data_IF_269047575196
#
_entry.id   IF_269047575196
#
_cell.length_a   1.000
_cell.length_b   1.000
_cell.length_c   1.000
_cell.angle_alpha   90.00
_cell.angle_beta   90.00
_cell.angle_gamma   90.00
#
_symmetry.space_group_name_H-M   'P 1'
#
loop_
_entity.id
_entity.type
_entity.pdbx_description
1 polymer ?
#
# COMPACT_ATOMS: atom_id res chain seq x y z
N UNK A 1 8.28 -18.08 -16.61
CA UNK A 1 9.10 -16.48 -16.77
C UNK A 1 9.38 -16.09 -18.01
N UNK A 2 8.81 -15.81 -19.34
CA UNK A 2 8.88 -15.40 -20.06
C UNK A 2 9.70 -13.95 -19.92
N UNK A 3 10.18 -13.25 -20.04
CA UNK A 3 10.65 -11.85 -19.45
C UNK A 3 10.20 -11.67 -20.94
N UNK A 4 8.96 -10.15 -21.46
CA UNK A 4 8.89 -10.10 -22.78
C UNK A 4 10.09 -9.10 -22.81
N UNK A 5 11.01 -9.75 -24.30
CA UNK A 5 11.89 -9.31 -24.78
C UNK A 5 11.27 -8.31 -25.21
N UNK A 6 11.25 -7.46 -24.92
CA UNK A 6 10.98 -5.81 -25.83
C UNK A 6 11.57 -5.19 -26.19
N UNK A 7 11.86 -4.75 -27.32
CA UNK A 7 13.08 -4.16 -27.76
C UNK A 7 12.71 -2.75 -27.45
N UNK A 8 13.92 -1.94 -27.50
CA UNK A 8 13.40 -0.46 -27.66
C UNK A 8 15.22 0.06 -28.64
N UNK A 9 14.59 0.80 -29.24
CA UNK A 9 15.81 1.24 -30.43
C UNK A 9 15.38 2.83 -30.13
N UNK A 10 16.67 3.02 -29.33
CA UNK A 10 17.66 4.40 -29.44
C UNK A 10 17.73 5.22 -30.13
N UNK A 11 17.87 6.26 -30.69
CA UNK A 11 18.29 6.80 -31.55
C UNK A 11 18.20 8.69 -31.29
N UNK A 12 19.65 9.17 -32.46
CA UNK A 12 19.02 10.46 -31.81
C UNK A 12 17.83 11.31 -32.88
N UNK A 13 17.75 12.37 -31.82
CA UNK A 13 16.06 13.32 -32.22
C UNK A 13 16.19 13.35 -33.91
N UNK A 14 17.55 13.84 -34.42
CA UNK A 14 17.55 14.71 -36.01
C UNK A 14 17.01 13.52 -36.80
N UNK A 15 17.15 11.70 -36.56
CA UNK A 15 17.00 10.73 -36.85
C UNK A 15 15.21 10.32 -36.64
N UNK A 16 15.15 10.75 -35.59
CA UNK A 16 13.60 10.20 -35.35
C UNK A 16 12.74 11.26 -36.20
N UNK A 17 13.07 12.66 -36.36
CA UNK A 17 12.44 13.56 -37.25
C UNK A 17 12.76 13.19 -38.85
N UNK A 18 13.74 12.83 -39.04
CA UNK A 18 13.65 12.28 -40.48
C UNK A 18 12.72 10.54 -40.71
N UNK A 19 12.62 9.93 -40.13
CA UNK A 19 11.65 9.00 -39.98
C UNK A 19 10.38 9.37 -39.80
N UNK A 20 10.09 10.70 -38.98
CA UNK A 20 8.34 10.77 -39.02
C UNK A 20 8.19 11.46 -40.23
N UNK A 21 8.64 12.30 -41.10
CA UNK A 21 8.78 12.84 -42.43
C UNK A 21 8.49 11.73 -43.33
N UNK A 22 8.98 11.00 -43.25
CA UNK A 22 9.04 9.55 -44.24
C UNK A 22 8.21 8.68 -43.88
N UNK A 23 7.56 8.27 -42.69
CA UNK A 23 6.84 7.30 -42.44
C UNK A 23 5.51 8.14 -42.44
N UNK A 24 4.81 9.17 -41.46
CA UNK A 24 3.82 9.83 -41.78
C UNK A 24 3.13 8.84 -40.57
N UNK A 25 3.65 8.66 -39.57
CA UNK A 25 2.98 7.44 -38.31
C UNK A 25 1.73 8.50 -37.75
N UNK A 26 0.52 7.98 -37.07
CA UNK A 26 -0.61 8.58 -36.60
C UNK A 26 -0.03 9.03 -35.28
N UNK A 27 -0.49 10.48 -35.27
CA UNK A 27 -0.01 11.27 -33.77
C UNK A 27 -1.02 10.43 -32.82
N UNK A 28 -0.22 9.77 -31.50
CA UNK A 28 -0.65 8.66 -30.84
C UNK A 28 -1.48 9.30 -29.43
N UNK A 29 -0.24 10.34 -28.65
CA UNK A 29 -0.55 11.05 -27.64
C UNK A 29 -0.28 12.49 -28.12
N UNK A 30 -1.68 13.40 -28.68
CA UNK A 30 -0.35 14.83 -29.36
C UNK A 30 0.04 15.88 -28.03
N UNK A 31 -0.94 15.28 -26.99
CA UNK A 31 0.33 16.44 -25.88
C UNK A 31 -0.09 15.61 -24.43
N UNK A 32 1.30 15.69 -24.02
CA UNK A 32 0.89 15.80 -22.10
C UNK A 32 0.64 17.07 -21.94
N UNK A 33 0.06 17.72 -21.96
CA UNK A 33 -0.60 19.02 -21.22
C UNK A 33 -0.94 18.47 -20.08
N UNK A 34 0.14 19.10 -19.03
CA UNK A 34 0.03 19.35 -17.53
C UNK A 34 0.54 20.57 -17.34
N UNK A 35 -0.12 21.35 -16.54
CA UNK A 35 0.02 22.65 -15.95
C UNK A 35 1.43 22.60 -15.16
N UNK A 36 2.54 22.50 -15.53
CA UNK A 36 3.84 22.65 -14.93
C UNK A 36 4.82 22.27 -15.67
N UNK A 37 5.31 22.86 -17.10
CA UNK A 37 6.55 23.51 -17.51
C UNK A 37 7.84 22.65 -18.23
N UNK A 38 7.75 20.96 -17.18
CA UNK A 38 8.54 19.88 -17.34
C UNK A 38 8.45 18.89 -17.99
N UNK A 39 7.63 18.76 -18.75
CA UNK A 39 7.54 17.45 -19.96
C UNK A 39 7.16 17.70 -21.57
N UNK A 40 7.93 17.58 -22.00
CA UNK A 40 7.35 17.97 -23.59
C UNK A 40 8.06 16.72 -24.40
N UNK A 41 7.10 15.92 -24.33
CA UNK A 41 7.37 14.40 -25.56
C UNK A 41 6.62 14.25 -26.09
N UNK A 42 6.42 13.63 -27.45
CA UNK A 42 5.62 13.70 -28.50
C UNK A 42 5.79 12.01 -28.89
N UNK A 43 4.43 11.31 -29.37
CA UNK A 43 4.41 10.13 -29.73
C UNK A 43 3.58 10.01 -30.85
N UNK A 44 3.93 8.71 -31.34
CA UNK A 44 3.54 8.73 -32.92
C UNK A 44 3.05 6.89 -32.86
N UNK A 45 2.44 6.40 -33.57
CA UNK A 45 1.98 4.72 -33.99
C UNK A 45 2.05 4.74 -35.18
N UNK A 46 3.34 3.97 -35.58
CA UNK A 46 3.52 3.36 -37.23
C UNK A 46 2.38 2.33 -37.20
N UNK A 47 1.84 1.90 -38.56
CA UNK A 47 0.79 1.27 -38.70
C UNK A 47 1.56 -0.28 -38.70
N UNK A 48 2.69 -0.46 -37.97
CA UNK A 48 2.68 -1.72 -37.92
C UNK A 48 2.84 -1.91 -36.49
N UNK A 49 2.13 -0.91 -35.59
CA UNK A 49 2.15 -1.28 -34.06
C UNK A 49 3.46 -0.62 -33.24
N UNK A 50 4.24 -0.35 -33.77
CA UNK A 50 5.45 0.10 -33.36
C UNK A 50 5.28 1.99 -33.04
N UNK A 51 5.67 2.28 -31.94
CA UNK A 51 5.90 3.36 -31.10
C UNK A 51 6.85 4.24 -31.36
N UNK A 52 6.83 5.65 -32.07
CA UNK A 52 8.08 6.73 -31.33
C UNK A 52 7.86 7.34 -30.68
N UNK A 53 8.81 7.47 -29.94
CA UNK A 53 8.69 8.66 -28.76
C UNK A 53 9.97 9.82 -29.00
N UNK A 54 9.52 10.50 -29.18
CA UNK A 54 10.30 12.10 -29.35
C UNK A 54 10.21 13.16 -27.79
N UNK A 55 11.53 13.00 -27.01
CA UNK A 55 11.44 13.95 -25.77
C UNK A 55 12.40 15.01 -26.26
N UNK A 56 12.15 16.05 -26.56
CA UNK A 56 12.61 17.82 -25.75
C UNK A 56 13.27 18.39 -24.92
N UNK A 57 12.29 17.63 -24.04
CA UNK A 57 12.18 18.48 -22.64
C UNK A 57 13.16 18.39 -21.68
N UNK A 58 13.99 17.39 -21.64
CA UNK A 58 15.07 17.37 -20.83
C UNK A 58 16.25 17.51 -20.97
N UNK A 59 17.38 18.06 -20.34
CA UNK A 59 19.13 18.22 -20.47
C UNK A 59 19.56 17.69 -21.21
N UNK A 60 19.19 16.33 -21.76
CA UNK A 60 19.41 15.84 -22.84
C UNK A 60 18.18 15.34 -23.31
N UNK A 61 18.13 15.58 -25.08
CA UNK A 61 16.81 15.10 -25.88
C UNK A 61 17.26 13.70 -25.79
N UNK A 62 15.95 12.88 -26.22
CA UNK A 62 15.82 11.50 -26.22
C UNK A 62 15.00 10.95 -27.49
N UNK A 63 15.23 10.13 -27.85
CA UNK A 63 14.19 9.59 -28.66
C UNK A 63 14.18 8.27 -29.25
N UNK A 64 12.94 7.16 -29.04
CA UNK A 64 13.14 6.01 -29.52
C UNK A 64 12.10 5.23 -29.72
N UNK A 65 12.08 4.31 -30.81
CA UNK A 65 11.07 3.48 -31.23
C UNK A 65 10.72 2.22 -30.34
N UNK A 66 9.65 2.12 -29.83
CA UNK A 66 9.20 1.01 -28.98
C UNK A 66 8.62 -0.14 -29.92
N UNK A 67 8.71 -1.42 -29.34
CA UNK A 67 7.99 -2.54 -29.72
C UNK A 67 6.46 -2.36 -30.29
N UNK A 68 6.01 -2.03 -29.14
CA UNK A 68 4.95 -1.82 -29.07
C UNK A 68 4.12 -0.64 -27.77
N UNK A 69 2.54 -0.65 -27.58
CA UNK A 69 2.14 0.30 -26.91
C UNK A 69 2.32 0.04 -25.17
N UNK A 70 2.59 -1.61 -24.98
CA UNK A 70 2.94 -2.18 -23.66
C UNK A 70 3.88 -1.81 -23.03
N UNK A 71 5.08 -1.63 -24.21
CA UNK A 71 6.48 -1.88 -23.80
C UNK A 71 6.87 -0.26 -23.38
N UNK A 72 6.20 1.11 -24.10
CA UNK A 72 6.15 2.18 -23.87
C UNK A 72 5.68 2.43 -22.39
N UNK A 73 4.77 1.69 -22.22
CA UNK A 73 3.94 2.25 -20.93
C UNK A 73 4.35 1.75 -19.49
N UNK A 74 5.33 0.20 -19.94
CA UNK A 74 6.46 0.42 -18.43
C UNK A 74 7.09 0.95 -18.90
N UNK A 75 7.38 2.40 -19.56
CA UNK A 75 8.55 2.84 -19.40
C UNK A 75 8.40 4.26 -18.88
N UNK A 76 6.99 4.59 -19.12
CA UNK A 76 6.75 6.28 -19.12
C UNK A 76 5.02 6.06 -18.82
N UNK A 77 5.03 6.42 -17.09
CA UNK A 77 3.72 6.12 -15.99
C UNK A 77 2.60 7.21 -16.28
N UNK A 78 2.98 8.09 -17.18
CA UNK A 78 1.72 8.90 -17.65
C UNK A 78 1.53 8.30 -19.29
N UNK A 79 1.64 7.19 -19.83
CA UNK A 79 1.49 6.70 -21.30
C UNK A 79 0.72 5.66 -20.57
N UNK A 80 1.53 5.11 -19.32
CA UNK A 80 0.34 3.79 -18.69
C UNK A 80 -1.16 4.43 -18.40
N UNK A 81 -0.88 5.47 -17.66
CA UNK A 81 -2.13 6.04 -16.85
C UNK A 81 -3.43 6.33 -18.15
N UNK A 82 -2.66 6.16 -19.16
CA UNK A 82 -3.56 6.68 -20.42
C UNK A 82 -4.09 5.17 -21.34
N UNK A 83 -2.83 4.46 -21.10
CA UNK A 83 -3.34 3.14 -22.18
C UNK A 83 -3.89 1.86 -21.10
N UNK A 84 -3.70 2.37 -20.05
CA UNK A 84 -4.11 1.30 -19.10
C UNK A 84 -5.61 2.05 -18.20
N UNK A 85 -5.96 3.58 -18.92
CA UNK A 85 -6.92 4.11 -17.84
C UNK A 85 -6.92 4.13 -16.32
N UNK A 86 -7.32 5.66 -16.29
CA UNK A 86 -8.32 5.43 -14.47
C UNK A 86 -9.20 4.48 -15.07
N UNK A 87 -9.03 3.59 -15.60
CA UNK A 87 -10.42 2.74 -15.52
C UNK A 87 -10.58 1.48 -14.06
N UNK A 88 -11.29 2.66 -13.34
CA UNK A 88 -12.59 2.04 -12.30
C UNK A 88 -11.90 0.56 -12.15
N UNK A 89 -11.52 0.85 -10.64
CA UNK A 89 -10.72 -1.11 -10.65
C UNK A 89 -11.90 -1.91 -10.68
N UNK A 90 -13.03 -1.53 -10.49
CA UNK A 90 -14.37 -2.22 -11.03
C UNK A 90 -14.10 -3.05 -12.40
N UNK A 91 -13.51 -2.38 -13.40
CA UNK A 91 -13.24 -2.91 -14.48
C UNK A 91 -12.12 -4.19 -14.66
N UNK A 92 -10.93 -4.41 -13.78
CA UNK A 92 -10.47 -5.09 -13.37
C UNK A 92 -10.97 -6.38 -12.87
N UNK A 93 -11.71 -6.15 -11.81
CA UNK A 93 -12.40 -6.60 -11.00
C UNK A 93 -13.72 -7.34 -11.89
N UNK A 94 -14.10 -7.07 -12.65
CA UNK A 94 -15.14 -7.60 -13.58
C UNK A 94 -14.35 -7.97 -14.89
N UNK A 95 -13.38 -8.23 -15.24
CA UNK A 95 -12.40 -9.15 -16.15
C UNK A 95 -12.63 -10.43 -15.36
N UNK A 96 -11.70 -10.35 -14.17
CA UNK A 96 -11.70 -11.62 -13.30
C UNK A 96 -12.72 -12.35 -13.15
N UNK A 97 -14.37 -11.99 -12.52
CA UNK A 97 -15.33 -11.88 -12.40
C UNK A 97 -15.48 -13.10 -13.45
N UNK A 98 -15.56 -12.47 -14.89
CA UNK A 98 -15.46 -12.77 -15.93
C UNK A 98 -14.60 -14.17 -16.63
N UNK A 99 -13.62 -14.68 -15.72
CA UNK A 99 -12.52 -15.85 -15.34
C UNK A 99 -11.28 -15.76 -16.64
N UNK A 100 -10.96 -14.47 -16.55
CA UNK A 100 -9.88 -13.58 -17.01
C UNK A 100 -8.51 -13.95 -15.73
N UNK A 101 -7.60 -14.38 -15.93
CA UNK A 101 -6.84 -14.71 -14.64
C UNK A 101 -5.44 -13.47 -14.78
N UNK A 102 -5.66 -12.44 -15.47
CA UNK A 102 -4.95 -10.77 -15.20
C UNK A 102 -3.85 -11.97 -15.63
N UNK A 103 -2.60 -12.66 -15.91
CA UNK A 103 -1.70 -13.30 -15.78
C UNK A 103 -0.61 -12.16 -16.02
N UNK A 104 -0.64 -11.09 -16.71
CA UNK A 104 0.23 -9.92 -16.61
C UNK A 104 0.61 -9.07 -15.01
N UNK A 105 -0.47 -9.56 -13.86
CA UNK A 105 -0.58 -8.89 -12.65
C UNK A 105 0.15 -9.83 -11.45
N UNK A 106 0.95 -9.12 -10.68
CA UNK A 106 1.39 -9.73 -9.71
C UNK A 106 0.72 -10.49 -8.94
N UNK A 107 0.72 -11.75 -7.96
CA UNK A 107 -0.07 -12.70 -7.17
C UNK A 107 -1.20 -11.33 -6.22
N UNK A 108 -0.49 -10.55 -5.49
CA UNK A 108 -1.21 -9.50 -4.51
C UNK A 108 -1.82 -8.34 -4.80
N UNK A 109 -1.73 -8.52 -6.61
CA UNK A 109 -2.46 -6.95 -7.19
C UNK A 109 -4.07 -7.18 -7.80
N UNK A 110 -4.35 -8.45 -7.25
CA UNK A 110 -6.12 -8.79 -7.72
C UNK A 110 -6.76 -8.41 -6.48
N UNK A 111 -7.60 -6.97 -6.89
CA UNK A 111 -8.52 -6.89 -6.42
C UNK A 111 -10.15 -7.50 -6.95
N UNK A 112 -11.13 -7.36 -6.11
CA UNK A 112 -12.24 -8.19 -6.46
C UNK A 112 -13.41 -7.68 -5.17
N UNK A 113 -14.22 -6.94 -5.90
CA UNK A 113 -15.80 -6.99 -5.12
C UNK A 113 -16.64 -7.76 -4.44
N UNK A 114 -17.22 -7.73 -3.43
CA UNK A 114 -17.76 -9.21 -2.83
C UNK A 114 -19.28 -9.58 -3.40
N UNK A 115 -19.79 -8.25 -4.38
CA UNK A 115 -20.80 -8.56 -5.33
C UNK A 115 -20.60 -9.73 -6.60
N UNK A 116 -18.84 -9.73 -6.82
CA UNK A 116 -18.41 -10.59 -7.81
C UNK A 116 -18.21 -11.83 -7.64
N UNK A 117 -17.87 -12.29 -6.24
CA UNK A 117 -17.00 -13.72 -5.82
C UNK A 117 -17.98 -15.05 -6.49
N UNK A 118 -19.18 -14.89 -6.29
CA UNK A 118 -19.83 -15.82 -6.89
C UNK A 118 -19.79 -15.86 -8.26
N UNK A 119 -19.72 -14.80 -9.44
CA UNK A 119 -19.05 -15.17 -10.88
C UNK A 119 -17.58 -15.39 -10.94
N UNK A 120 -16.94 -14.94 -10.15
CA UNK A 120 -15.58 -15.37 -10.19
C UNK A 120 -15.35 -17.10 -10.28
N UNK A 121 -16.18 -17.09 -8.92
CA UNK A 121 -16.50 -18.96 -9.02
C UNK A 121 -16.93 -19.65 -9.85
N UNK A 122 -18.05 -19.05 -10.38
CA UNK A 122 -18.45 -19.91 -11.55
C UNK A 122 -17.81 -19.59 -12.52
N UNK A 123 -17.30 -18.64 -13.01
CA UNK A 123 -16.56 -18.33 -14.03
C UNK A 123 -14.88 -19.25 -14.38
N UNK A 124 -14.29 -19.46 -13.29
CA UNK A 124 -13.38 -20.06 -12.87
C UNK A 124 -13.06 -20.96 -12.97
N UNK A 125 -14.41 -21.91 -12.71
CA UNK A 125 -15.31 -23.47 -12.12
C UNK A 125 -14.12 -23.39 -10.77
N UNK A 126 -14.40 -22.87 -9.76
CA UNK A 126 -13.94 -22.85 -8.90
C UNK A 126 -14.02 -23.98 -7.77
N UNK A 127 -13.57 -25.00 -6.93
CA UNK A 127 -13.92 -25.96 -6.34
C UNK A 127 -13.12 -25.63 -5.07
N UNK A 128 -13.77 -25.27 -3.69
CA UNK A 128 -13.43 -25.30 -2.40
C UNK A 128 -12.23 -26.29 -1.91
N UNK A 129 -11.20 -25.86 -1.85
CA UNK A 129 -9.94 -27.18 -1.08
C UNK A 129 -10.13 -27.01 0.40
N UNK A 130 -10.00 -26.40 0.82
CA UNK A 130 -9.39 -25.42 2.19
C UNK A 130 -9.82 -24.10 2.59
N UNK A 131 -10.49 -24.18 3.82
CA UNK A 131 -10.54 -22.91 4.06
C UNK A 131 -9.20 -22.64 5.30
N UNK A 132 -9.73 -21.27 5.44
CA UNK A 132 -8.58 -20.58 6.58
C UNK A 132 -7.41 -20.47 6.73
N UNK A 133 -7.28 -20.26 5.26
CA UNK A 133 -5.42 -20.37 4.78
C UNK A 133 -4.92 -19.14 5.30
N UNK A 134 -3.68 -18.90 5.66
CA UNK A 134 -2.82 -17.68 5.75
C UNK A 134 -1.47 -17.40 5.07
N UNK A 135 -1.06 -16.90 4.38
CA UNK A 135 -0.13 -16.67 3.52
C UNK A 135 0.37 -14.90 3.65
N UNK A 136 1.17 -14.76 4.39
CA UNK A 136 1.49 -13.40 4.43
C UNK A 136 0.82 -12.64 5.31
N UNK A 137 0.19 -11.76 4.59
CA UNK A 137 -0.77 -10.88 5.27
C UNK A 137 -2.52 -10.93 4.60
N UNK A 138 -2.01 -12.60 3.95
CA UNK A 138 -3.94 -12.66 3.73
C UNK A 138 -4.26 -13.77 4.27
N UNK A 139 -5.53 -14.11 4.25
CA UNK A 139 -6.27 -14.52 4.78
C UNK A 139 -7.81 -15.19 4.20
N UNK A 140 -7.67 -16.59 3.63
CA UNK A 140 -9.21 -16.95 3.37
C UNK A 140 -9.44 -17.78 3.02
N UNK A 141 -10.08 -18.59 2.06
CA UNK A 141 -10.48 -19.70 1.47
C UNK A 141 -9.98 -20.28 0.09
N UNK A 142 -9.21 -21.46 -0.15
CA UNK A 142 -8.11 -21.46 -1.34
C UNK A 142 -9.50 -22.75 -1.83
N UNK A 143 -9.44 -21.98 -3.34
CA UNK A 143 -10.12 -23.05 -4.14
C UNK A 143 -9.11 -23.07 -5.30
N UNK A 144 -9.64 -25.10 -6.28
CA UNK A 144 -9.39 -24.81 -7.63
C UNK A 144 -9.74 -24.99 -8.28
N UNK A 145 -9.26 -24.49 -9.34
CA UNK A 145 -10.40 -24.35 -10.69
C UNK A 145 -9.78 -25.66 -11.52
N UNK A 146 -11.08 -25.95 -12.28
CA UNK A 146 -11.00 -26.95 -13.09
C UNK A 146 -9.92 -26.72 -14.33
N UNK A 147 -9.41 -25.79 -14.70
CA UNK A 147 -8.49 -25.44 -15.22
C UNK A 147 -7.07 -25.75 -14.64
N UNK A 148 -6.59 -26.07 -14.02
CA UNK A 148 -5.47 -26.55 -13.01
C UNK A 148 -4.68 -25.76 -12.16
N UNK A 149 -5.64 -24.54 -11.68
CA UNK A 149 -4.93 -23.36 -10.75
C UNK A 149 -5.69 -23.40 -9.22
N UNK A 150 -4.81 -22.24 -8.46
CA UNK A 150 -5.85 -22.19 -7.26
C UNK A 150 -5.97 -20.71 -7.21
N UNK A 151 -6.74 -20.37 -6.79
CA UNK A 151 -7.50 -19.18 -6.36
C UNK A 151 -7.53 -19.27 -4.68
N UNK A 152 -7.15 -18.10 -4.25
CA UNK A 152 -7.31 -17.58 -2.68
C UNK A 152 -7.83 -16.74 -2.81
N UNK A 153 -9.33 -16.58 -2.18
CA UNK A 153 -10.00 -15.88 -1.79
C UNK A 153 -10.15 -15.07 -0.42
N UNK A 154 -10.49 -13.78 -0.47
CA UNK A 154 -10.13 -13.12 0.78
C UNK A 154 -11.63 -13.40 1.44
N UNK A 155 -11.77 -13.74 3.09
CA UNK A 155 -12.73 -13.77 4.01
C UNK A 155 -13.53 -13.07 3.84
N UNK A 156 -14.69 -12.80 3.16
CA UNK A 156 -15.71 -11.68 3.25
C UNK A 156 -16.27 -11.00 4.38
N UNK A 157 -15.30 -11.63 5.55
CA UNK A 157 -16.03 -11.85 7.49
C UNK A 157 -15.10 -11.44 7.57
N UNK A 158 -13.60 -11.40 7.44
CA UNK A 158 -12.75 -10.79 8.45
C UNK A 158 -13.52 -9.60 9.05
N UNK A 159 -12.85 -9.45 10.66
CA UNK A 159 -12.78 -8.50 11.21
C UNK A 159 -12.51 -6.89 10.78
N UNK A 160 -11.64 -7.36 10.29
CA UNK A 160 -10.72 -5.93 9.34
C UNK A 160 -10.62 -6.10 7.90
N UNK A 161 -11.41 -6.49 7.73
CA UNK A 161 -11.96 -5.99 6.45
C UNK A 161 -13.11 -4.87 6.05
N UNK A 162 -12.44 -3.98 5.47
CA UNK A 162 -12.66 -2.36 5.53
C UNK A 162 -14.07 -1.86 5.35
N UNK A 163 -14.52 -0.97 6.57
CA UNK A 163 -16.17 -1.48 7.66
C UNK A 163 -16.63 -0.67 6.42
N UNK A 164 -17.81 -1.60 6.68
CA UNK A 164 -19.68 -0.69 6.55
C UNK A 164 -20.02 -0.28 5.27
N UNK A 165 -19.46 0.51 4.49
CA UNK A 165 -19.83 0.82 3.22
C UNK A 165 -19.62 0.30 1.95
N UNK A 166 -18.08 -0.71 1.53
CA UNK A 166 -18.39 -1.65 0.56
C UNK A 166 -17.05 -2.02 1.09
N UNK A 167 -16.42 -3.14 1.51
CA UNK A 167 -15.75 -4.10 1.30
C UNK A 167 -15.19 -4.06 -0.46
N UNK A 168 -13.52 -3.99 -0.63
CA UNK A 168 -13.19 -4.26 -1.52
C UNK A 168 -11.86 -5.82 -0.76
N UNK A 169 -12.06 -6.67 -1.46
CA UNK A 169 -11.39 -7.88 -1.21
C UNK A 169 -10.22 -8.25 -2.01
N UNK A 170 -9.28 -8.97 -1.57
CA UNK A 170 -8.16 -9.51 -2.28
C UNK A 170 -8.40 -10.96 -2.89
N UNK A 171 -7.67 -10.97 -4.09
CA UNK A 171 -7.72 -12.37 -4.89
C UNK A 171 -6.03 -12.76 -4.71
N UNK A 172 -5.59 -14.02 -4.58
CA UNK A 172 -4.17 -14.08 -5.00
C UNK A 172 -4.06 -15.89 -5.80
N UNK A 173 -3.84 -15.75 -7.55
CA UNK A 173 -4.10 -16.85 -8.53
C UNK A 173 -2.92 -17.58 -8.43
N UNK A 174 -2.47 -18.43 -7.93
CA UNK A 174 -1.56 -19.39 -7.67
C UNK A 174 -1.41 -20.36 -8.63
N UNK A 175 -0.44 -20.62 -9.57
CA UNK A 175 -0.57 -21.73 -10.75
C UNK A 175 -0.37 -23.43 -10.25
N UNK A 176 -0.06 -23.33 -9.01
CA UNK A 176 0.13 -24.81 -8.20
C UNK A 176 -0.21 -25.00 -6.67
N UNK A 177 -0.20 -25.98 -6.05
CA UNK A 177 -0.88 -26.25 -4.51
C UNK A 177 0.47 -26.21 -4.18
N UNK A 178 1.98 -26.25 -4.87
CA UNK A 178 2.95 -26.23 -3.91
C UNK A 178 3.33 -24.76 -3.68
N UNK A 179 2.72 -24.00 -5.04
CA UNK A 179 3.09 -22.42 -4.68
C UNK A 179 2.62 -22.06 -3.14
N UNK A 180 0.98 -22.56 -3.15
CA UNK A 180 0.27 -21.77 -1.80
C UNK A 180 1.17 -22.69 -0.90
N UNK A 181 1.29 -23.24 -0.70
CA UNK A 181 2.27 -24.23 0.55
C UNK A 181 3.89 -23.95 1.10
N UNK A 182 4.49 -22.75 -0.19
CA UNK A 182 5.77 -22.27 0.09
C UNK A 182 5.05 -21.07 0.22
N UNK A 183 3.53 -20.47 0.21
CA UNK A 183 4.11 -19.30 0.54
C UNK A 183 3.53 -19.25 2.32
N UNK A 184 2.63 -20.09 2.55
CA UNK A 184 2.20 -20.05 3.94
C UNK A 184 3.49 -20.55 4.90
N UNK A 185 4.28 -21.39 4.79
CA UNK A 185 5.50 -22.21 5.17
C UNK A 185 6.89 -20.56 5.29
N UNK A 186 6.02 -19.77 4.15
CA UNK A 186 7.30 -19.03 4.19
C UNK A 186 6.27 -17.87 5.31
N UNK A 187 5.19 -17.69 5.30
CA UNK A 187 4.34 -17.08 6.59
C UNK A 187 4.93 -17.43 7.75
N UNK A 188 4.67 -18.95 8.10
CA UNK A 188 5.14 -19.40 9.55
C UNK A 188 6.13 -19.45 9.96
N UNK A 189 7.37 -19.40 8.99
CA UNK A 189 8.31 -18.68 9.27
C UNK A 189 9.07 -17.71 10.29
N UNK A 190 7.93 -16.19 9.40
CA UNK A 190 8.33 -15.06 9.67
C UNK A 190 7.39 -14.31 10.27
N UNK A 191 6.48 -14.58 10.39
CA UNK A 191 5.18 -14.75 11.34
C UNK A 191 5.50 -14.10 12.97
N UNK A 192 6.51 -14.59 13.49
CA UNK A 192 7.30 -14.78 14.45
C UNK A 192 8.37 -14.05 14.65
N UNK A 193 8.74 -13.91 13.17
CA UNK A 193 10.37 -12.78 12.78
C UNK A 193 9.81 -11.42 13.14
N UNK A 194 10.21 -11.15 14.29
CA UNK A 194 10.35 -10.04 15.08
C UNK A 194 10.69 -8.67 13.85
N UNK A 195 9.94 -7.89 13.09
CA UNK A 195 9.67 -6.78 12.16
C UNK A 195 11.18 -6.07 13.24
N UNK A 196 12.36 -6.09 12.69
CA UNK A 196 13.71 -6.26 13.30
C UNK A 196 13.64 -4.68 14.35
N UNK A 197 13.26 -4.61 15.14
CA UNK A 197 12.57 -3.57 15.99
C UNK A 197 13.52 -2.27 16.26
N UNK A 198 14.59 -2.35 15.30
CA UNK A 198 16.17 -1.35 15.72
C UNK A 198 16.06 -0.66 15.24
N UNK A 199 14.89 -0.18 13.97
CA UNK A 199 14.94 1.40 13.68
C UNK A 199 13.59 2.27 14.06
N UNK A 200 12.83 2.61 14.20
CA UNK A 200 11.58 3.30 14.64
C UNK A 200 12.17 3.77 15.94
N UNK A 201 12.10 2.95 16.93
CA UNK A 201 12.45 3.79 18.51
C UNK A 201 13.94 4.40 18.30
N UNK A 202 14.92 3.93 17.52
CA UNK A 202 16.17 4.64 17.32
C UNK A 202 16.20 6.16 16.47
N UNK A 203 15.11 6.12 15.63
CA UNK A 203 15.07 7.25 15.28
C UNK A 203 14.57 8.23 16.02
N UNK A 204 13.10 7.95 16.33
CA UNK A 204 12.59 8.81 17.28
C UNK A 204 13.48 9.36 18.40
N UNK A 205 14.33 8.37 18.70
CA UNK A 205 15.38 8.33 19.59
C UNK A 205 16.75 9.41 19.40
N UNK A 206 17.08 9.61 17.84
CA UNK A 206 18.08 10.26 17.74
C UNK A 206 17.06 11.61 17.02
N UNK A 207 15.57 11.83 16.77
CA UNK A 207 15.45 13.09 16.11
C UNK A 207 14.64 13.46 17.38
N UNK A 208 13.93 13.06 18.35
CA UNK A 208 13.27 13.71 19.09
C UNK A 208 13.98 13.27 21.02
N UNK A 209 14.34 12.45 21.42
CA UNK A 209 14.94 11.91 22.14
C UNK A 209 14.41 11.88 23.31
N UNK A 210 14.86 12.57 24.44
CA UNK A 210 14.10 13.21 25.77
C UNK A 210 12.86 14.53 25.55
N UNK A 211 13.09 15.04 24.76
CA UNK A 211 12.14 16.31 24.09
C UNK A 211 11.62 15.77 23.54
N UNK A 212 10.94 14.50 23.42
CA UNK A 212 9.66 14.27 22.53
C UNK A 212 8.84 14.97 22.65
N UNK A 213 8.18 14.98 23.82
CA UNK A 213 6.79 15.66 24.49
C UNK A 213 7.04 17.19 23.73
N UNK A 214 7.75 17.98 23.75
CA UNK A 214 7.84 19.34 23.62
C UNK A 214 7.78 19.10 21.97
N UNK A 215 7.53 18.49 20.80
CA UNK A 215 7.62 18.31 19.46
C UNK A 215 5.97 17.83 19.38
N UNK A 216 4.82 17.37 20.04
CA UNK A 216 4.16 16.51 20.03
C UNK A 216 2.97 17.13 18.82
N UNK A 217 2.46 18.79 19.47
CA UNK A 217 2.06 20.04 18.30
C UNK A 217 2.41 19.80 17.36
N UNK A 218 3.77 19.61 17.04
CA UNK A 218 4.62 20.33 15.57
C UNK A 218 4.08 19.11 14.68
N UNK A 219 4.61 17.70 15.31
CA UNK A 219 4.16 16.34 14.99
C UNK A 219 2.56 16.22 14.37
N UNK A 220 1.88 16.75 15.27
CA UNK A 220 0.25 16.83 15.01
C UNK A 220 -0.17 17.54 13.47
N UNK A 221 0.74 18.63 13.44
CA UNK A 221 0.59 19.93 12.66
C UNK A 221 1.17 18.72 11.16
N UNK A 222 1.88 18.36 11.34
CA UNK A 222 2.99 17.76 10.12
C UNK A 222 2.10 16.38 9.04
N UNK A 223 0.87 16.03 9.93
CA UNK A 223 0.05 14.87 9.57
C UNK A 223 -0.30 15.15 7.76
N UNK A 224 -0.96 16.65 8.06
CA UNK A 224 -1.55 16.77 6.75
C UNK A 224 -0.89 16.56 5.62
N UNK A 225 0.82 17.36 5.40
CA UNK A 225 1.29 17.09 4.10
C UNK A 225 1.58 15.39 3.97
N UNK A 226 2.04 14.77 4.90
CA UNK A 226 2.29 13.10 5.17
C UNK A 226 1.27 12.14 5.31
N UNK A 227 0.09 12.48 4.92
CA UNK A 227 -0.94 11.77 5.01
C UNK A 227 -1.87 12.08 4.16
N UNK A 228 -1.65 13.31 3.52
CA UNK A 228 -2.67 13.81 2.76
C UNK A 228 -3.93 14.06 3.45
N UNK A 229 -4.19 14.89 4.59
CA UNK A 229 -5.34 15.14 5.01
C UNK A 229 -5.46 16.50 5.48
N UNK A 230 -6.91 17.02 5.06
CA UNK A 230 -7.18 18.13 5.49
C UNK A 230 -7.12 18.39 7.12
N UNK A 231 -6.16 19.20 7.56
CA UNK A 231 -6.21 19.10 9.67
C UNK A 231 -7.24 20.09 9.63
N UNK A 232 -8.55 20.93 9.48
CA UNK A 232 -9.38 21.11 9.53
C UNK A 232 -10.39 20.36 9.61
N UNK A 233 -10.55 18.81 9.43
CA UNK A 233 -11.11 17.88 9.78
C UNK A 233 -10.52 17.26 10.72
N UNK A 234 -9.70 17.32 11.38
CA UNK A 234 -8.64 16.46 11.92
C UNK A 234 -9.17 16.69 13.35
N UNK A 235 -10.01 16.27 14.23
CA UNK A 235 -10.32 16.57 15.51
C UNK A 235 -9.82 15.44 16.41
N UNK A 236 -9.55 16.33 17.52
CA UNK A 236 -9.01 15.61 19.01
C UNK A 236 -10.04 14.63 18.98
N UNK A 237 -10.34 13.76 18.73
CA UNK A 237 -11.00 12.51 19.35
C UNK A 237 -11.78 11.51 18.50
N UNK A 238 -12.88 10.28 18.47
CA UNK A 238 -12.85 9.64 18.03
C UNK A 238 -13.16 9.98 16.21
N UNK A 239 -13.90 10.37 15.81
CA UNK A 239 -13.89 10.96 14.51
C UNK A 239 -12.86 11.05 13.77
N UNK A 240 -11.66 12.29 14.37
CA UNK A 240 -10.33 11.99 13.53
C UNK A 240 -9.87 11.46 13.79
N UNK A 241 -9.93 10.82 14.70
CA UNK A 241 -9.08 9.29 14.79
C UNK A 241 -9.60 8.25 14.05
N UNK A 242 -10.95 7.68 13.53
CA UNK A 242 -10.86 7.15 12.47
C UNK A 242 -10.86 7.84 10.85
N UNK A 243 -10.67 9.18 10.83
CA UNK A 243 -9.83 9.99 9.54
C UNK A 243 -8.76 9.59 9.25
N UNK A 244 -8.18 9.49 10.32
CA UNK A 244 -6.29 9.40 10.50
C UNK A 244 -6.08 7.80 10.29
N UNK A 245 -7.24 6.99 10.38
CA UNK A 245 -7.26 5.98 10.27
C UNK A 245 -7.29 5.71 8.69
N UNK A 246 -8.02 6.11 8.08
CA UNK A 246 -8.32 5.84 6.86
C UNK A 246 -7.46 6.24 5.98
N UNK A 247 -7.23 7.16 6.36
CA UNK A 247 -6.03 8.32 5.34
C UNK A 247 -4.72 7.25 5.41
N UNK A 248 -4.18 6.77 6.71
CA UNK A 248 -3.05 5.58 6.78
C UNK A 248 -3.33 4.03 5.86
N UNK A 249 -4.71 4.21 5.96
CA UNK A 249 -4.99 3.03 5.14
C UNK A 249 -4.60 3.47 3.46
N UNK A 250 -5.09 4.50 2.62
CA UNK A 250 -4.40 4.93 1.58
C UNK A 250 -2.43 5.01 1.64
N UNK A 251 -2.13 5.73 2.39
CA UNK A 251 -0.77 6.20 2.43
C UNK A 251 0.37 5.58 3.33
N UNK A 252 0.19 4.78 4.13
CA UNK A 252 1.18 3.24 5.05
C UNK A 252 1.80 2.66 3.88
N UNK A 253 1.44 2.14 2.70
CA UNK A 253 1.64 1.75 2.07
C UNK A 253 3.66 1.64 1.83
N UNK A 254 3.56 3.42 1.43
CA UNK A 254 5.06 4.31 1.50
C UNK A 254 5.45 3.81 2.43
N UNK A 255 6.83 2.54 2.49
CA UNK A 255 7.24 2.63 3.36
C UNK A 255 8.47 3.32 3.68
N UNK A 256 8.72 4.42 2.48
CA UNK A 256 9.83 5.22 2.76
C UNK A 256 9.37 7.26 3.29
N UNK A 257 8.15 6.66 3.59
CA UNK A 257 7.64 7.52 4.63
C UNK A 257 7.03 7.30 5.90
N UNK A 258 7.66 5.95 6.37
CA UNK A 258 7.31 5.55 7.66
C UNK A 258 7.68 6.07 8.43
N UNK A 259 8.99 6.20 8.52
CA UNK A 259 9.56 7.28 9.29
C UNK A 259 9.74 8.61 9.56
N UNK A 260 8.64 9.23 8.86
CA UNK A 260 8.19 10.52 8.88
C UNK A 260 6.42 10.75 9.72
N UNK A 261 5.84 9.74 8.85
CA UNK A 261 4.05 9.68 9.27
C UNK A 261 4.12 9.08 10.71
N UNK A 262 4.71 8.24 11.24
CA UNK A 262 4.70 7.06 12.37
C UNK A 262 5.12 8.35 13.72
N UNK A 263 6.07 8.66 14.05
CA UNK A 263 6.32 9.84 15.50
C UNK A 263 4.95 10.63 15.19
N UNK A 264 4.26 11.31 13.90
CA UNK A 264 3.72 12.10 14.08
C UNK A 264 2.12 11.54 14.04
N UNK A 265 1.74 10.17 13.93
CA UNK A 265 0.37 9.45 14.42
C UNK A 265 0.68 8.98 15.67
N UNK A 266 1.81 8.46 16.17
CA UNK A 266 1.90 8.24 17.33
C UNK A 266 1.44 9.41 18.41
N UNK A 267 1.85 10.76 18.17
CA UNK A 267 1.74 11.69 18.46
C UNK A 267 0.36 12.12 18.94
N UNK A 268 -0.40 11.93 17.95
CA UNK A 268 -1.80 12.13 17.55
C UNK A 268 -2.87 11.28 18.33
N UNK A 269 -2.33 10.29 18.50
CA UNK A 269 -2.58 9.16 19.07
C UNK A 269 -3.13 9.71 20.52
N UNK A 270 -1.82 9.39 20.88
CA UNK A 270 -1.40 10.33 22.38
C UNK A 270 -2.11 11.13 22.84
N UNK A 271 -2.25 12.25 21.75
CA UNK A 271 -3.57 13.43 22.38
C UNK A 271 -4.93 12.83 22.64
N UNK A 272 -5.27 12.35 21.61
CA UNK A 272 -6.80 11.50 21.58
C UNK A 272 -6.68 10.69 23.09
N UNK A 273 -5.93 9.96 22.96
CA UNK A 273 -6.08 8.78 24.42
C UNK A 273 -6.08 10.38 25.60
N UNK A 274 -5.23 11.33 25.84
CA UNK A 274 -5.26 12.34 27.22
C UNK A 274 -6.56 12.93 27.17
N UNK A 275 -6.67 13.30 25.85
CA UNK A 275 -8.59 14.12 26.14
C UNK A 275 -9.36 13.18 26.16
N UNK A 276 -9.93 12.23 25.41
CA UNK A 276 -10.92 11.04 25.63
C UNK A 276 -10.41 10.73 27.07
N UNK A 277 -9.84 9.75 27.52
CA UNK A 277 -9.80 9.48 29.19
C UNK A 277 -9.53 10.16 29.64
N UNK A 278 -9.31 11.40 29.80
CA UNK A 278 -9.01 12.55 30.46
C UNK A 278 -7.96 12.01 31.65
N UNK A 279 -6.79 11.39 31.44
CA UNK A 279 -5.84 10.29 31.66
C UNK A 279 -4.46 10.73 31.17
N UNK A 280 -3.54 10.50 32.13
CA UNK A 280 -2.35 10.37 31.74
C UNK A 280 -1.40 11.51 31.07
N UNK A 281 0.17 11.41 30.94
CA UNK A 281 0.73 12.38 31.10
C UNK A 281 2.31 11.77 29.68
N UNK A 282 2.37 12.77 28.55
CA UNK A 282 3.66 12.18 27.92
C UNK A 282 5.14 12.23 29.19
N UNK A 283 5.64 10.99 28.70
CA UNK A 283 6.77 11.06 29.21
C UNK A 283 7.93 9.84 28.13
N UNK A 284 9.10 9.90 28.46
CA UNK A 284 10.32 9.52 27.84
C UNK A 284 11.00 8.77 28.73
N UNK A 285 11.35 7.67 28.53
CA UNK A 285 11.60 6.36 29.07
C UNK A 285 13.15 6.10 28.41
N UNK A 286 14.45 6.30 29.32
CA UNK A 286 15.68 5.84 28.19
C UNK A 286 15.44 4.04 28.87
N UNK A 287 15.84 3.65 27.81
CA UNK A 287 16.08 1.77 28.15
C UNK A 287 17.66 1.88 27.19
N UNK A 288 18.21 1.25 28.37
CA UNK A 288 19.87 1.14 28.62
C UNK A 288 20.11 0.07 27.87
N UNK A 289 19.31 -1.36 27.57
CA UNK A 289 19.51 -2.44 26.25
C UNK A 289 19.87 -2.18 25.09
N UNK A 290 18.60 -1.47 24.69
CA UNK A 290 18.70 -1.03 23.33
C UNK A 290 19.09 0.63 22.77
N UNK A 291 19.53 1.21 23.99
CA UNK A 291 20.24 2.55 24.11
C UNK A 291 19.23 3.36 23.44
N UNK A 292 18.25 3.56 23.65
CA UNK A 292 16.83 4.62 22.90
C UNK A 292 15.86 5.18 23.76
N UNK A 293 15.73 6.28 23.51
CA UNK A 293 14.90 6.95 24.05
C UNK A 293 12.95 6.43 23.71
N UNK A 294 12.42 6.33 24.39
CA UNK A 294 11.39 5.92 23.89
C UNK A 294 10.32 6.47 24.93
N UNK A 295 9.55 7.42 24.19
CA UNK A 295 8.68 8.23 24.74
C UNK A 295 7.22 7.46 25.02
N UNK A 296 5.76 8.19 25.45
CA UNK A 296 4.92 6.80 26.22
C UNK A 296 3.90 8.09 26.90
N UNK A 297 2.54 7.50 27.45
CA UNK A 297 1.77 8.34 27.95
C UNK A 297 1.71 7.40 29.52
N UNK A 298 2.23 7.98 30.54
CA UNK A 298 2.29 7.26 31.48
C UNK A 298 0.95 7.94 32.68
N UNK A 299 0.69 6.53 33.35
CA UNK A 299 -0.29 6.49 33.33
C UNK A 299 -0.46 6.71 35.31
N UNK A 300 -1.24 7.03 36.13
CA UNK A 300 -1.33 7.55 37.29
C UNK A 300 -1.10 5.89 38.37
N UNK A 301 -1.19 4.99 37.88
CA UNK A 301 -0.74 3.64 38.44
C UNK A 301 0.61 3.22 37.68
N UNK A 302 1.32 4.26 37.20
CA UNK A 302 2.57 3.48 36.80
C UNK A 302 3.10 2.85 35.38
N UNK A 303 1.94 3.12 35.32
CA UNK A 303 1.66 1.85 33.61
C UNK A 303 1.85 2.90 32.44
N UNK A 304 1.90 2.56 31.23
CA UNK A 304 2.08 2.77 30.15
C UNK A 304 0.74 2.73 29.62
N UNK A 305 0.26 3.69 28.88
CA UNK A 305 -1.19 3.55 28.38
C UNK A 305 -1.06 2.89 27.25
N UNK A 306 0.24 2.74 25.86
CA UNK A 306 0.06 1.83 25.11
C UNK A 306 1.82 0.86 24.95
N UNK A 307 1.81 0.00 24.73
CA UNK A 307 2.89 -0.70 24.27
C UNK A 307 2.59 -0.42 22.82
N UNK A 308 4.14 0.42 22.27
CA UNK A 308 4.73 0.74 21.33
C UNK A 308 4.96 0.01 20.37
N UNK A 309 5.44 -1.66 20.31
CA UNK A 309 5.48 -2.87 19.24
C UNK A 309 4.25 -3.09 19.26
N UNK A 310 3.14 -2.83 20.02
CA UNK A 310 2.28 -3.02 19.66
C UNK A 310 1.42 -2.22 18.84
N UNK A 311 1.42 -1.21 19.03
CA UNK A 311 1.05 -0.11 17.82
C UNK A 311 1.43 0.15 16.51
N UNK A 312 2.92 -0.17 16.88
CA UNK A 312 3.83 -0.15 15.37
C UNK A 312 3.29 -1.36 14.40
N UNK A 313 3.20 -2.80 15.71
CA UNK A 313 2.34 -4.00 14.82
C UNK A 313 1.42 -4.02 14.30
N UNK A 314 0.29 -3.06 15.05
CA UNK A 314 -0.98 -2.83 14.59
C UNK A 314 -1.28 -1.53 13.38
N UNK A 315 0.01 -1.50 12.78
CA UNK A 315 0.47 0.06 11.69
C UNK A 315 0.60 -1.35 10.66
N UNK A 316 1.36 -2.14 10.90
CA UNK A 316 2.65 -2.83 9.92
C UNK A 316 1.24 -4.23 9.42
N UNK A 317 0.47 -4.28 10.55
CA UNK A 317 -0.10 -6.05 10.01
C UNK A 317 -0.98 -5.68 9.45
N UNK A 318 -1.76 -4.39 8.50
CA UNK A 318 -2.96 -3.70 8.11
C UNK A 318 -4.05 -2.93 8.98
N UNK A 319 -4.47 -2.43 8.39
CA UNK A 319 -5.50 -1.20 8.88
C UNK A 319 -6.60 -1.68 10.19
N UNK A 320 -5.91 -2.04 11.44
CA UNK A 320 -6.85 -2.69 12.18
C UNK A 320 -6.96 -0.73 13.42
N UNK A 321 -8.11 -0.64 13.38
CA UNK A 321 -8.54 0.21 14.19
C UNK A 321 -7.13 0.39 15.32
N UNK A 322 -6.56 1.47 15.36
CA UNK A 322 -5.38 2.34 16.09
C UNK A 322 -5.15 2.55 17.66
N UNK A 323 -6.65 2.59 17.66
CA UNK A 323 -7.24 3.03 19.04
C UNK A 323 -7.62 1.49 19.77
N UNK A 324 -7.33 -0.17 19.24
CA UNK A 324 -6.62 -1.09 19.85
C UNK A 324 -5.69 -0.96 20.17
N UNK A 325 -4.88 -0.20 19.81
CA UNK A 325 -2.88 -0.58 20.27
C UNK A 325 -2.84 -0.57 21.59
N UNK A 326 -3.65 -0.11 22.43
CA UNK A 326 -3.40 0.56 23.64
C UNK A 326 -4.54 0.25 24.87
N UNK A 327 -4.49 0.89 25.89
CA UNK A 327 -5.52 0.54 27.20
C UNK A 327 -6.64 1.44 26.90
N UNK A 328 -7.06 1.24 25.39
CA UNK A 328 -8.17 2.52 24.90
C UNK A 328 -9.50 1.86 25.45
N UNK A 329 -9.33 0.70 25.74
CA UNK A 329 -10.17 -0.15 25.98
C UNK A 329 -10.41 -1.23 26.84
N UNK A 330 -8.54 -1.20 27.79
CA UNK A 330 -8.72 -1.67 28.71
C UNK A 330 -8.13 -3.41 28.36
N UNK A 331 -8.16 -3.69 27.01
CA UNK A 331 -7.36 -5.03 26.84
C UNK A 331 -5.95 -5.04 27.52
N UNK A 332 -5.26 -4.15 26.85
CA UNK A 332 -3.67 -4.51 26.92
C UNK A 332 -3.61 -4.78 28.40
N UNK A 333 -4.13 -3.43 29.79
CA UNK A 333 -4.10 -3.89 31.04
C UNK A 333 -4.33 -5.02 31.25
N UNK A 334 -5.65 -6.19 30.83
CA UNK A 334 -5.81 -7.88 31.07
C UNK A 334 -4.83 -8.35 30.21
N UNK A 335 -4.08 -8.34 29.79
CA UNK A 335 -3.09 -8.80 28.57
C UNK A 335 -2.07 -8.95 29.57
N UNK A 336 -1.65 -7.75 30.31
CA UNK A 336 -0.66 -8.19 30.90
C UNK A 336 -0.96 -8.21 32.60
N UNK A 337 -1.62 -7.62 33.06
CA UNK A 337 -2.48 -8.38 34.77
C UNK A 337 -2.92 -9.70 34.38
N UNK A 338 -1.73 -10.72 34.05
CA UNK A 338 -1.75 -11.93 33.51
C UNK A 338 -3.23 -12.35 34.28
N UNK A 339 -3.58 -13.30 33.18
CA UNK A 339 -4.81 -14.06 34.10
C UNK A 339 -4.74 -14.86 35.46
N UNK A 340 -5.16 -14.41 36.43
CA UNK A 340 -5.50 -14.88 37.44
C UNK A 340 -7.11 -15.22 37.81
#
# INVERSE_FOLDING_TARGET
FKKNISYIIEMPVEKARIILEQAHPEKYFPDSNHQSGYISYQTYLFPNGQILLIDTSARFPYAAIYADLKTIASTKGDIEEKVYGSDDDEHLMKRIAKGDRMEDFELNEHLIYPKYIKDVIASHQLTLVENNIFVSDFYGNLYQSAKGYYVLIDEVKQKNGAGRKMRILELRIYHSLSEVRAAQARYERNKNDTVRHEHFYQQISDRYGAAFPSFVSSLIDSLSPLLNINMEQVTIDSAGMDLVDEALQWNANNYSLFDRYFPAVLAYYGECYMKIKNKGEWRVQYNEEDSVWIPGILLKDGSYAFDWRDFYKSLSEGPVPLRWAGDWHGSIKRMRAGDK
#
